data_IF_685391938247
#
_entry.id   IF_685391938247
#
_cell.length_a   1.000
_cell.length_b   1.000
_cell.length_c   1.000
_cell.angle_alpha   90.00
_cell.angle_beta   90.00
_cell.angle_gamma   90.00
#
_symmetry.space_group_name_H-M   'P 1'
#
loop_
_entity.id
_entity.type
_entity.pdbx_description
1 polymer ?
#
# COMPACT_ATOMS: atom_id res chain seq x y z
N UNK A 1 25.71 -1.15 -4.32
CA UNK A 1 24.34 -0.67 -3.79
C UNK A 1 24.11 -0.48 -2.91
N UNK A 2 23.49 0.97 -2.82
CA UNK A 2 23.26 1.47 -1.81
C UNK A 2 21.42 1.36 -1.18
N UNK A 3 21.10 0.96 -0.16
CA UNK A 3 19.93 0.75 0.05
C UNK A 3 18.95 1.98 -0.20
N UNK A 4 18.65 2.02 -1.37
CA UNK A 4 17.31 3.28 -1.36
C UNK A 4 16.59 2.92 -0.22
N UNK A 5 16.47 4.37 0.71
CA UNK A 5 15.80 5.10 1.72
C UNK A 5 14.33 4.10 1.70
N UNK A 6 13.94 3.44 2.18
CA UNK A 6 12.28 3.44 2.09
C UNK A 6 11.22 4.64 2.31
N UNK A 7 10.61 4.76 1.41
CA UNK A 7 9.66 5.71 2.20
C UNK A 7 9.13 5.59 3.09
N UNK A 8 8.61 6.44 4.00
CA UNK A 8 7.59 6.37 5.14
C UNK A 8 6.25 5.50 4.66
N UNK A 9 5.76 5.78 3.42
CA UNK A 9 4.52 4.91 3.66
C UNK A 9 4.61 3.37 3.13
N UNK A 10 6.01 3.54 2.71
CA UNK A 10 6.46 2.03 2.08
C UNK A 10 7.12 1.49 3.64
N UNK A 11 7.16 1.98 4.66
CA UNK A 11 7.97 1.46 5.85
C UNK A 11 6.50 1.11 6.82
N UNK A 12 5.73 1.94 6.60
CA UNK A 12 3.93 1.88 7.42
C UNK A 12 3.39 0.60 6.43
N UNK A 13 3.70 0.06 5.33
CA UNK A 13 3.15 -0.95 4.76
C UNK A 13 3.84 -2.13 4.68
N UNK A 14 5.27 -2.31 5.49
CA UNK A 14 5.79 -3.20 5.52
C UNK A 14 5.72 -3.89 7.36
N UNK A 15 5.68 -2.83 7.92
CA UNK A 15 5.06 -2.72 9.20
C UNK A 15 3.82 -3.29 9.59
N UNK A 16 3.09 -2.67 9.08
CA UNK A 16 1.34 -3.09 8.83
C UNK A 16 1.92 -5.21 8.42
N UNK A 17 2.07 -5.35 7.14
CA UNK A 17 2.25 -6.98 6.88
C UNK A 17 2.83 -7.77 7.70
N UNK A 18 3.92 -7.54 8.43
CA UNK A 18 5.02 -7.98 9.39
C UNK A 18 4.38 -8.14 10.35
N UNK A 19 3.48 -7.46 11.37
CA UNK A 19 2.98 -7.22 12.49
C UNK A 19 1.64 -8.29 12.13
N UNK A 20 0.44 -8.18 10.90
CA UNK A 20 -0.35 -8.87 10.92
C UNK A 20 0.18 -10.28 10.37
N UNK A 21 1.01 -10.62 9.52
CA UNK A 21 1.51 -12.04 9.44
C UNK A 21 2.20 -12.85 10.48
N UNK A 22 2.53 -12.19 11.49
CA UNK A 22 3.61 -12.56 12.53
C UNK A 22 2.27 -13.02 13.49
N UNK A 23 1.80 -12.13 13.71
CA UNK A 23 1.03 -11.93 15.23
C UNK A 23 -0.74 -12.08 14.94
N UNK A 24 -1.10 -11.84 13.88
CA UNK A 24 -2.62 -11.28 13.59
C UNK A 24 -3.12 -10.43 14.08
N UNK A 25 -1.87 -9.54 14.26
CA UNK A 25 -2.58 -7.67 14.76
C UNK A 25 -3.07 -6.61 13.70
N UNK A 26 -3.72 -5.97 14.32
CA UNK A 26 -3.33 -4.88 13.08
C UNK A 26 -3.22 -3.74 13.73
N UNK A 27 -1.96 -2.73 13.05
CA UNK A 27 -1.45 -1.95 13.75
C UNK A 27 -1.92 -0.52 14.03
N UNK A 28 -2.09 0.37 14.77
CA UNK A 28 -2.55 2.06 14.75
C UNK A 28 -1.27 2.28 14.08
N UNK A 29 -1.79 3.63 13.75
CA UNK A 29 -0.84 4.54 12.66
C UNK A 29 -0.05 4.92 13.73
N UNK A 30 0.97 4.55 13.51
CA UNK A 30 2.59 5.52 14.42
C UNK A 30 2.61 6.85 14.65
N UNK A 31 2.73 7.65 15.64
CA UNK A 31 3.16 8.76 16.05
C UNK A 31 3.98 9.06 15.32
N UNK A 32 4.10 10.51 14.86
CA UNK A 32 5.38 11.30 13.89
C UNK A 32 5.00 10.98 12.44
N UNK A 33 4.01 10.54 12.16
CA UNK A 33 3.71 10.64 10.68
C UNK A 33 3.20 11.73 9.97
N UNK A 34 3.59 11.93 8.68
CA UNK A 34 3.42 13.25 8.02
C UNK A 34 1.93 13.70 8.05
N UNK A 35 1.65 14.66 8.47
CA UNK A 35 0.80 15.42 8.27
C UNK A 35 -0.27 15.12 7.36
N UNK A 36 0.33 15.01 5.72
CA UNK A 36 -0.61 14.18 5.11
C UNK A 36 -1.72 13.09 5.19
N UNK A 37 -0.37 12.02 5.40
CA UNK A 37 -0.93 10.92 6.06
C UNK A 37 -2.13 10.84 7.00
N UNK A 38 -2.19 11.71 7.92
CA UNK A 38 -3.14 11.68 9.21
C UNK A 38 -4.26 12.68 8.58
N UNK A 39 -4.13 13.53 8.12
CA UNK A 39 -5.47 14.69 7.65
C UNK A 39 -5.85 14.66 7.12
N UNK A 40 -4.95 13.82 5.47
CA UNK A 40 -5.94 13.52 4.33
C UNK A 40 -6.30 12.49 3.80
N UNK A 41 -7.70 12.10 3.03
CA UNK A 41 -7.64 11.20 2.33
C UNK A 41 -7.78 10.70 0.93
N UNK A 42 -7.22 9.62 0.88
CA UNK A 42 -6.90 8.83 -0.82
C UNK A 42 -7.34 8.06 -1.05
N UNK A 43 -7.39 7.74 -2.20
CA UNK A 43 -7.38 6.15 -2.49
C UNK A 43 -5.70 5.79 -2.61
N UNK A 44 -5.45 3.99 -2.34
CA UNK A 44 -4.52 4.16 -1.74
C UNK A 44 -4.06 2.71 -2.56
N UNK A 45 -3.18 1.76 -3.11
CA UNK A 45 -2.76 0.78 -3.62
C UNK A 45 -1.50 0.05 -3.04
N UNK A 46 -1.80 -1.11 -2.44
CA UNK A 46 -0.28 -1.44 -1.80
C UNK A 46 0.16 -2.99 -2.99
N UNK A 47 1.31 -2.89 -3.20
CA UNK A 47 1.90 -3.52 -4.47
C UNK A 47 2.75 -4.40 -3.37
N UNK A 48 3.15 -6.50 -3.49
CA UNK A 48 3.74 -7.06 -3.22
C UNK A 48 4.31 -7.43 -4.51
N UNK A 49 5.79 -7.57 -4.17
CA UNK A 49 6.58 -8.17 -5.29
C UNK A 49 7.20 -9.11 -4.42
N UNK A 50 7.51 -10.39 -4.82
CA UNK A 50 8.59 -11.77 -4.60
C UNK A 50 9.58 -11.68 -5.87
N UNK A 51 10.81 -11.59 -5.48
CA UNK A 51 11.92 -11.61 -6.65
C UNK A 51 11.56 -11.20 -7.81
N UNK A 52 10.64 -9.80 -7.88
CA UNK A 52 10.16 -9.22 -9.05
C UNK A 52 9.21 -9.65 -9.68
N UNK A 53 8.41 -10.37 -9.05
CA UNK A 53 7.06 -10.91 -9.49
C UNK A 53 6.12 -10.37 -8.52
N UNK A 54 4.55 -10.38 -9.29
CA UNK A 54 4.11 -9.92 -8.56
C UNK A 54 3.48 -10.98 -7.45
N UNK A 55 3.06 -10.78 -6.10
CA UNK A 55 2.77 -11.49 -4.96
C UNK A 55 1.32 -11.26 -4.71
N UNK A 56 1.05 -9.70 -4.63
CA UNK A 56 0.00 -9.80 -4.34
C UNK A 56 -0.28 -8.12 -4.38
N UNK A 57 -1.73 -7.55 -4.85
CA UNK A 57 -1.86 -6.18 -5.25
C UNK A 57 -3.27 -5.67 -5.03
N UNK A 58 -3.82 -5.24 -3.93
CA UNK A 58 -4.85 -4.55 -3.54
C UNK A 58 -4.93 -3.13 -3.64
N UNK A 59 -6.01 -2.42 -3.36
CA UNK A 59 -6.53 -0.98 -3.21
C UNK A 59 -7.39 -0.34 -3.52
N UNK A 60 -7.71 1.36 -2.89
CA UNK A 60 -9.11 1.70 -3.50
C UNK A 60 -8.62 2.65 -3.84
N UNK A 61 -9.88 2.94 -5.02
CA UNK A 61 -9.51 4.22 -6.36
C UNK A 61 -10.17 5.45 -5.07
N UNK A 62 -11.37 5.41 -4.61
CA UNK A 62 -11.82 5.59 -3.59
C UNK A 62 -11.34 5.66 -2.42
N UNK A 63 -11.41 6.95 -1.07
CA UNK A 63 -10.55 7.07 0.08
C UNK A 63 -11.94 5.51 0.97
N UNK A 64 -11.67 5.34 1.49
CA UNK A 64 -12.31 4.81 2.40
C UNK A 64 -12.38 4.07 3.63
N UNK A 65 -10.86 4.87 4.29
CA UNK A 65 -10.52 5.25 5.90
C UNK A 65 -10.55 6.62 5.93
N UNK A 66 -10.54 6.67 7.00
CA UNK A 66 -10.21 8.34 7.62
C UNK A 66 -9.03 9.12 7.05
N UNK A 67 -7.81 8.36 6.77
CA UNK A 67 -6.90 8.94 6.09
C UNK A 67 -5.99 8.22 5.64
N UNK A 68 -4.81 8.50 4.74
CA UNK A 68 -4.22 7.75 4.10
C UNK A 68 -3.21 6.93 4.66
N UNK A 69 -2.93 6.75 5.76
CA UNK A 69 -2.33 6.13 6.79
C UNK A 69 -3.18 4.39 6.96
N UNK A 70 -4.62 5.22 7.63
CA UNK A 70 -5.54 3.72 7.57
C UNK A 70 -5.61 2.94 6.63
N UNK A 71 -5.63 3.50 5.47
CA UNK A 71 -5.85 3.38 3.56
C UNK A 71 -4.63 2.52 3.75
N UNK A 72 -3.60 2.86 3.92
CA UNK A 72 -2.21 2.15 3.60
C UNK A 72 -2.32 0.63 4.81
N UNK A 73 -2.51 1.03 5.83
CA UNK A 73 -2.77 0.09 6.93
C UNK A 73 -3.55 -1.41 6.41
N UNK A 74 -4.81 -0.90 5.79
CA UNK A 74 -6.00 -1.94 5.37
C UNK A 74 -5.75 -2.67 4.28
N UNK A 75 -5.26 -1.37 3.06
CA UNK A 75 -4.73 -2.36 1.67
C UNK A 75 -2.99 -3.10 2.02
N UNK A 76 -2.57 -3.09 2.48
CA UNK A 76 -1.59 -3.61 3.02
C UNK A 76 -1.27 -4.78 3.17
N UNK A 77 -2.80 -5.07 4.36
CA UNK A 77 -3.10 -6.41 4.92
C UNK A 77 -4.15 -6.97 3.77
N UNK A 78 -4.84 -6.59 3.20
CA UNK A 78 -5.84 -7.69 2.19
C UNK A 78 -4.78 -7.85 0.79
N UNK A 79 -3.59 -7.06 0.65
CA UNK A 79 -2.73 -7.25 -0.52
C UNK A 79 -1.89 -8.61 0.34
N UNK A 80 -1.94 -8.39 1.26
CA UNK A 80 -0.80 -9.74 1.73
C UNK A 80 -1.44 -11.37 2.19
N UNK A 81 -3.35 -10.90 2.35
CA UNK A 81 -3.98 -12.00 2.80
C UNK A 81 -5.43 -12.10 1.94
N UNK A 82 -5.52 -11.18 1.59
CA UNK A 82 -7.12 -11.47 0.77
C UNK A 82 -7.09 -10.95 -0.76
N UNK A 83 -6.02 -11.16 -1.54
CA UNK A 83 -5.94 -11.20 -2.97
C UNK A 83 -6.18 -12.21 -3.30
N UNK A 84 -7.09 -12.51 -4.30
CA UNK A 84 -7.98 -14.25 -4.56
C UNK A 84 -6.98 -14.67 -5.57
N UNK A 85 -6.21 -14.27 -6.27
CA UNK A 85 -5.44 -14.46 -7.41
C UNK A 85 -3.99 -15.10 -6.55
N UNK A 86 -3.76 -14.98 -5.46
CA UNK A 86 -2.46 -15.77 -4.46
C UNK A 86 -2.87 -16.44 -2.97
N UNK A 87 -2.02 -17.06 -2.79
CA UNK A 87 -2.51 -17.95 -1.28
C UNK A 87 -1.51 -16.84 -0.32
N UNK A 88 -2.31 -16.41 0.63
CA UNK A 88 -1.73 -15.31 1.60
C UNK A 88 -0.48 -15.97 2.03
N UNK A 89 0.53 -14.58 2.05
CA UNK A 89 1.77 -14.68 2.44
C UNK A 89 2.05 -14.56 3.58
N UNK A 90 3.36 -15.91 2.90
CA UNK A 90 3.67 -16.47 4.65
C UNK A 90 4.82 -15.69 5.27
N UNK A 91 5.01 -16.33 6.38
CA UNK A 91 6.17 -16.01 7.49
C UNK A 91 7.40 -15.73 6.44
N UNK A 92 8.10 -16.72 6.13
CA UNK A 92 9.36 -16.90 5.62
C UNK A 92 9.41 -15.90 3.80
N UNK A 93 8.27 -16.07 3.71
CA UNK A 93 8.18 -15.00 2.60
C UNK A 93 8.76 -12.96 2.83
N UNK A 94 8.29 -12.64 4.14
CA UNK A 94 8.66 -11.43 4.08
C UNK A 94 10.02 -10.57 3.95
N UNK A 95 10.87 -11.32 4.02
CA UNK A 95 12.31 -11.07 3.99
C UNK A 95 12.08 -10.67 2.45
N UNK A 96 12.07 -11.56 1.58
CA UNK A 96 11.88 -11.43 -0.17
C UNK A 96 10.95 -10.80 -0.60
N UNK A 97 10.11 -9.79 0.12
CA UNK A 97 8.79 -8.94 -0.17
C UNK A 97 9.86 -7.21 -0.93
N UNK A 98 9.67 -7.47 -1.87
CA UNK A 98 9.44 -5.66 -2.18
C UNK A 98 7.75 -5.08 -2.43
N UNK A 99 7.87 -3.94 -1.19
CA UNK A 99 6.75 -3.16 -1.41
C UNK A 99 6.22 -2.34 -2.18
N UNK A 100 5.05 -1.99 -2.81
CA UNK A 100 5.31 -0.50 -3.45
C UNK A 100 3.97 0.45 -2.59
N UNK A 101 3.56 1.34 -2.55
CA UNK A 101 2.65 2.37 -1.93
C UNK A 101 2.27 3.36 -2.62
N UNK A 102 0.94 3.15 -3.63
CA UNK A 102 1.19 3.94 -4.74
C UNK A 102 -0.38 5.10 -4.24
N UNK A 103 -0.42 5.98 -3.99
CA UNK A 103 -1.40 7.22 -3.32
C UNK A 103 -1.89 8.20 -4.53
N UNK A 104 -3.07 7.82 -5.07
CA UNK A 104 -3.78 8.56 -5.42
C UNK A 104 -4.32 9.84 -5.52
N UNK A 105 -4.50 11.15 -6.42
CA UNK A 105 -5.07 12.09 -6.30
C UNK A 105 -6.58 11.95 -6.50
N UNK A 106 -7.17 12.98 -6.20
CA UNK A 106 -8.70 12.79 -6.42
C UNK A 106 -8.91 12.87 -8.06
N UNK A 107 -9.81 11.71 -8.39
CA UNK A 107 -9.87 11.49 -9.89
C UNK A 107 -10.57 13.18 -10.60
N UNK A 108 -10.21 13.20 -11.26
CA UNK A 108 -11.01 14.70 -12.31
C UNK A 108 -11.34 13.90 -13.34
N UNK A 109 -12.32 14.98 -14.13
CA UNK A 109 -13.40 14.63 -14.89
C UNK A 109 -12.94 14.58 -16.51
N UNK A 110 -12.81 13.80 -17.68
CA UNK A 110 -12.14 13.84 -18.68
C UNK A 110 -12.96 14.35 -19.31
N UNK A 111 -12.82 15.41 -20.20
CA UNK A 111 -14.19 15.57 -21.45
C UNK A 111 -14.18 15.21 -22.73
N UNK A 112 -12.40 14.61 -23.22
CA UNK A 112 -12.14 14.30 -23.80
C UNK A 112 -10.82 13.38 -24.41
N UNK A 113 -10.66 12.45 -25.34
CA UNK A 113 -9.39 11.71 -25.84
C UNK A 113 -7.86 12.54 -25.13
N UNK A 114 -7.99 13.79 -26.18
CA UNK A 114 -6.84 14.43 -25.81
C UNK A 114 -6.34 15.00 -24.36
N UNK A 115 -7.38 14.85 -23.34
CA UNK A 115 -6.78 15.16 -22.19
C UNK A 115 -6.23 13.94 -21.23
N UNK A 116 -5.85 12.89 -21.94
CA UNK A 116 -5.60 11.84 -21.45
C UNK A 116 -4.03 11.77 -21.74
N UNK A 117 -3.04 11.65 -20.73
CA UNK A 117 -1.80 11.17 -20.99
C UNK A 117 -1.40 9.96 -20.24
N UNK A 118 -0.95 8.71 -21.12
CA UNK A 118 -0.36 7.55 -20.35
C UNK A 118 0.91 7.36 -19.70
N UNK A 119 1.81 8.71 -19.87
CA UNK A 119 2.84 8.79 -19.12
C UNK A 119 3.33 9.37 -17.84
N UNK A 120 1.75 9.78 -17.28
CA UNK A 120 1.48 10.89 -16.25
C UNK A 120 0.40 9.75 -15.36
#
# INVERSE_FOLDING_TARGET
>A
MKAKEESIYVRLARETIENYIKQGKIITPPLGLPEEMINQKAGVFVSLKKKGNLRGCIGTFIPTQENIAQEIIKNAISAAVDDPRFSSVNVSELKDLSISVDVLSAPEEVKDISQLDPKK
#
